data_IF_956764786955
#
_entry.id   IF_956764786955
#
_cell.length_a   1.000
_cell.length_b   1.000
_cell.length_c   1.000
_cell.angle_alpha   90.00
_cell.angle_beta   90.00
_cell.angle_gamma   90.00
#
_symmetry.space_group_name_H-M   'P 1'
#
loop_
_entity.id
_entity.type
_entity.pdbx_description
1 polymer ?
#
# COMPACT_ATOMS: atom_id res chain seq x y z
N UNK A 1 2.92 -0.93 50.70
CA UNK A 1 2.83 -2.25 49.72
C UNK A 1 2.14 -3.04 48.97
N UNK A 2 0.85 -4.08 50.32
CA UNK A 2 0.36 -4.41 49.72
C UNK A 2 -1.14 -3.67 49.06
N UNK A 3 -1.25 -2.88 50.21
CA UNK A 3 -2.78 -1.76 49.95
C UNK A 3 -2.50 -0.78 49.43
N UNK A 4 -1.52 -0.48 48.84
CA UNK A 4 -1.45 0.23 47.95
C UNK A 4 -1.27 -0.27 46.29
N UNK A 5 -0.86 -1.70 46.64
CA UNK A 5 -0.86 -2.46 44.90
C UNK A 5 -2.43 -2.58 44.51
N UNK A 6 -3.07 -2.94 45.36
CA UNK A 6 -4.81 -3.20 45.37
C UNK A 6 -5.38 -1.92 45.00
N UNK A 7 -5.23 -0.78 45.44
CA UNK A 7 -5.88 0.40 45.34
C UNK A 7 -5.30 1.23 43.94
N UNK A 8 -3.81 0.24 43.53
CA UNK A 8 -3.63 0.65 41.98
C UNK A 8 -4.04 -0.43 40.82
N UNK A 9 -4.69 -1.28 41.17
CA UNK A 9 -5.27 -2.43 40.16
C UNK A 9 -6.97 -1.86 40.43
N UNK A 10 -7.66 -1.55 41.40
CA UNK A 10 -8.83 -0.64 41.37
C UNK A 10 -8.93 0.63 40.55
N UNK A 11 -7.62 1.46 40.70
CA UNK A 11 -7.73 2.73 39.49
C UNK A 11 -7.70 1.98 38.15
N UNK A 12 -6.87 1.27 38.00
CA UNK A 12 -6.34 0.88 36.63
C UNK A 12 -7.71 0.11 35.64
N UNK A 13 -8.89 -0.49 36.45
CA UNK A 13 -10.11 -0.81 36.44
C UNK A 13 -11.00 0.15 35.89
N UNK A 14 -10.82 0.80 36.78
CA UNK A 14 -11.55 2.67 36.51
C UNK A 14 -11.21 3.61 35.73
N UNK A 15 -9.81 3.72 35.42
CA UNK A 15 -9.35 4.29 34.51
C UNK A 15 -9.08 4.10 32.66
N UNK A 16 -8.51 2.77 32.80
CA UNK A 16 -8.37 1.99 31.75
C UNK A 16 -9.14 0.57 31.38
N UNK A 17 -10.34 0.39 32.30
CA UNK A 17 -11.19 -0.61 31.37
C UNK A 17 -10.31 -2.31 32.36
N UNK A 18 -9.33 -2.27 32.54
CA UNK A 18 -8.51 -3.76 32.23
C UNK A 18 -8.69 -4.13 34.22
N UNK A 19 -9.88 -5.33 33.80
CA UNK A 19 -10.00 -6.52 35.33
C UNK A 19 -9.09 -6.59 36.13
N UNK A 20 -9.52 -6.39 37.16
CA UNK A 20 -8.26 -6.72 38.40
C UNK A 20 -8.03 -8.20 38.43
N UNK A 21 -8.67 -8.90 37.91
CA UNK A 21 -8.53 -10.75 37.70
C UNK A 21 -7.30 -10.72 36.49
N UNK A 22 -8.15 -10.39 35.59
CA UNK A 22 -6.54 -10.46 34.02
C UNK A 22 -5.19 -9.96 34.89
N UNK A 23 -5.29 -9.03 35.71
CA UNK A 23 -4.21 -8.65 36.08
C UNK A 23 -3.78 -9.75 37.24
N UNK A 24 -4.54 -10.19 38.13
CA UNK A 24 -4.11 -11.17 38.97
C UNK A 24 -3.35 -12.55 38.33
N UNK A 25 -4.41 -13.06 37.53
CA UNK A 25 -3.65 -14.08 36.75
C UNK A 25 -2.40 -13.94 35.69
N UNK A 26 -1.96 -12.43 35.61
CA UNK A 26 -0.84 -12.41 35.02
C UNK A 26 0.58 -12.11 35.50
N UNK A 27 0.04 -11.42 37.20
CA UNK A 27 0.99 -11.52 37.66
C UNK A 27 1.23 -13.07 38.38
N UNK A 28 0.32 -14.12 38.78
CA UNK A 28 0.90 -14.72 39.62
C UNK A 28 1.82 -15.89 38.34
N UNK A 29 1.29 -16.17 37.18
CA UNK A 29 2.07 -16.47 36.07
C UNK A 29 3.29 -16.28 35.67
N UNK A 30 3.64 -14.91 36.10
CA UNK A 30 4.82 -13.97 35.61
C UNK A 30 5.67 -14.17 37.24
N UNK A 31 4.91 -14.02 38.08
CA UNK A 31 5.48 -14.30 39.43
C UNK A 31 6.34 -16.12 39.26
N UNK A 32 5.49 -16.82 39.28
CA UNK A 32 6.13 -18.38 38.86
C UNK A 32 7.00 -18.63 37.71
N UNK A 33 7.17 -17.89 36.89
CA UNK A 33 8.17 -17.73 36.10
C UNK A 33 9.48 -17.10 36.31
N UNK A 34 9.43 -16.05 37.52
CA UNK A 34 10.19 -15.16 37.74
C UNK A 34 11.02 -15.94 39.10
N UNK A 35 9.87 -16.79 39.80
CA UNK A 35 10.62 -18.14 40.94
C UNK A 35 11.54 -19.09 40.52
N UNK A 36 11.05 -19.59 38.81
CA UNK A 36 11.96 -20.46 38.63
C UNK A 36 13.43 -20.05 37.70
N UNK A 37 13.03 -18.77 37.51
CA UNK A 37 14.55 -18.44 37.41
C UNK A 37 15.44 -18.37 38.13
N UNK A 38 14.78 -17.96 38.94
CA UNK A 38 16.21 -17.42 40.50
C UNK A 38 15.72 -18.50 41.29
N UNK A 39 15.39 -19.25 41.52
CA UNK A 39 15.45 -20.59 41.79
C UNK A 39 15.44 -22.15 41.43
N UNK A 40 16.57 -22.21 40.41
CA UNK A 40 16.78 -23.65 39.71
C UNK A 40 16.09 -24.79 40.09
N UNK A 41 15.54 -25.11 41.64
CA UNK A 41 14.60 -26.04 41.91
C UNK A 41 13.57 -26.49 42.04
N UNK A 42 12.63 -25.88 41.12
CA UNK A 42 11.18 -26.68 41.57
C UNK A 42 10.27 -25.97 40.19
N UNK A 43 9.91 -26.92 39.79
CA UNK A 43 9.09 -27.21 38.27
C UNK A 43 7.64 -27.11 38.30
N UNK A 44 7.19 -27.27 39.32
CA UNK A 44 5.83 -27.70 39.95
C UNK A 44 5.29 -26.51 40.44
N UNK A 45 5.84 -25.16 40.86
CA UNK A 45 5.63 -24.21 41.78
C UNK A 45 4.38 -23.42 41.23
N UNK A 46 2.75 -23.09 42.11
CA UNK A 46 1.82 -22.22 42.11
C UNK A 46 2.19 -21.10 42.73
N UNK A 47 1.70 -20.28 42.40
CA UNK A 47 1.70 -18.55 43.59
C UNK A 47 0.33 -17.88 43.41
N UNK A 48 -0.28 -17.59 44.71
CA UNK A 48 -0.96 -17.31 44.99
C UNK A 48 -1.03 -15.95 45.95
N UNK A 49 -1.80 -15.05 45.37
CA UNK A 49 -2.09 -13.45 45.42
C UNK A 49 -3.04 -13.52 46.53
N UNK A 50 -2.90 -13.17 48.15
CA UNK A 50 -4.11 -12.64 48.81
C UNK A 50 -4.64 -11.16 48.26
N UNK A 51 -5.92 -11.71 47.55
CA UNK A 51 -6.54 -10.42 47.27
C UNK A 51 -7.36 -9.44 48.36
N UNK A 52 -7.32 -9.79 49.93
CA UNK A 52 -7.77 -9.45 51.00
C UNK A 52 -6.55 -8.37 51.75
N UNK A 53 -4.99 -9.05 52.37
CA UNK A 53 -4.42 -8.84 52.46
C UNK A 53 -3.10 -8.19 51.38
N UNK A 54 -3.16 -8.71 50.31
CA UNK A 54 -1.82 -8.45 49.25
C UNK A 54 -0.50 -8.95 49.07
N UNK A 55 -0.43 -9.96 50.16
CA UNK A 55 0.55 -10.84 50.19
C UNK A 55 0.31 -11.86 49.33
N UNK A 56 1.66 -12.38 48.91
CA UNK A 56 2.07 -13.48 47.80
C UNK A 56 2.47 -14.21 48.67
N UNK A 57 2.20 -15.71 48.42
CA UNK A 57 2.65 -17.11 48.78
C UNK A 57 2.82 -17.82 47.50
N UNK A 58 3.86 -18.67 47.85
CA UNK A 58 4.25 -19.54 46.70
C UNK A 58 4.32 -21.06 47.61
N UNK A 59 3.98 -21.56 46.55
CA UNK A 59 3.70 -23.46 47.41
C UNK A 59 3.99 -24.28 46.03
N UNK A 60 4.74 -25.23 46.48
CA UNK A 60 5.39 -26.68 45.92
C UNK A 60 4.04 -27.34 45.84
N UNK A 61 3.46 -27.64 44.50
CA UNK A 61 2.89 -28.81 44.75
C UNK A 61 3.27 -29.51 44.48
N UNK A 62 3.32 -31.00 45.26
CA UNK A 62 3.57 -32.38 45.31
C UNK A 62 2.47 -33.45 45.06
N UNK A 63 2.77 -34.62 44.07
CA UNK A 63 1.84 -35.64 43.87
C UNK A 63 1.74 -36.26 45.14
N UNK A 64 0.65 -36.94 45.67
CA UNK A 64 1.16 -38.10 46.61
C UNK A 64 0.76 -39.35 45.58
N UNK A 65 2.35 -40.29 46.07
CA UNK A 65 2.57 -41.88 45.27
C UNK A 65 2.72 -42.64 46.49
N UNK A 66 2.69 -43.82 46.06
CA UNK A 66 3.18 -44.79 46.98
C UNK A 66 4.75 -44.96 47.34
N UNK A 67 5.41 -44.84 46.06
CA UNK A 67 7.01 -44.78 45.76
C UNK A 67 7.53 -43.77 45.25
N UNK A 68 7.92 -42.99 45.86
CA UNK A 68 8.45 -41.81 45.90
C UNK A 68 9.86 -42.13 45.12
N UNK A 69 9.71 -41.43 43.31
CA UNK A 69 10.64 -41.36 42.10
C UNK A 69 11.60 -40.16 43.02
N UNK A 70 10.58 -38.93 42.54
CA UNK A 70 11.41 -37.71 42.59
C UNK A 70 10.84 -36.74 43.96
N UNK A 71 11.97 -36.73 45.03
CA UNK A 71 11.28 -36.15 46.16
C UNK A 71 11.21 -34.09 45.87
N UNK A 72 11.08 -33.86 45.12
CA UNK A 72 11.18 -32.46 44.62
C UNK A 72 9.11 -32.73 44.45
N UNK A 73 9.27 -33.41 43.22
CA UNK A 73 7.64 -33.46 42.40
C UNK A 73 6.83 -34.58 43.35
N UNK A 74 7.37 -35.22 44.21
CA UNK A 74 6.50 -36.29 44.65
C UNK A 74 6.06 -36.49 46.30
N UNK A 75 5.52 -36.72 47.09
CA UNK A 75 5.24 -37.30 48.68
C UNK A 75 4.62 -38.46 48.57
N UNK A 76 5.17 -38.77 49.77
CA UNK A 76 4.62 -40.54 50.04
C UNK A 76 3.53 -40.49 50.95
N UNK A 77 2.69 -41.13 50.29
CA UNK A 77 1.23 -41.93 51.24
C UNK A 77 1.68 -41.41 52.90
N UNK A 78 2.22 -41.67 53.09
CA UNK A 78 2.98 -42.07 55.13
C UNK A 78 3.18 -40.49 54.93
N UNK A 79 3.92 -40.14 54.14
CA UNK A 79 4.00 -38.46 54.89
C UNK A 79 2.69 -37.24 54.51
N UNK A 80 1.95 -38.02 53.62
CA UNK A 80 0.76 -37.40 53.53
C UNK A 80 -0.23 -37.31 54.74
N UNK A 81 -0.45 -38.93 55.06
CA UNK A 81 -0.91 -38.85 55.99
C UNK A 81 -0.69 -38.50 57.62
N UNK A 82 0.64 -38.09 57.38
CA UNK A 82 0.75 -37.40 58.63
C UNK A 82 0.39 -35.87 58.82
N UNK A 83 -0.25 -35.21 57.65
CA UNK A 83 -0.82 -34.10 57.54
C UNK A 83 -2.13 -34.29 57.52
N UNK A 84 -2.87 -34.87 56.86
CA UNK A 84 -4.29 -35.43 56.49
C UNK A 84 -4.56 -36.84 56.45
N UNK A 85 -5.22 -37.96 57.29
CA UNK A 85 -5.28 -38.97 56.70
C UNK A 85 -6.65 -39.43 55.61
N UNK A 86 -7.31 -38.28 55.38
CA UNK A 86 -8.25 -38.09 54.11
C UNK A 86 -6.89 -38.21 52.75
N UNK A 87 -6.18 -37.50 52.60
CA UNK A 87 -5.27 -37.57 51.40
C UNK A 87 -5.49 -39.47 50.66
N UNK A 88 -5.52 -39.17 49.40
CA UNK A 88 -5.41 -40.91 48.54
C UNK A 88 -3.68 -40.80 47.62
N UNK A 89 -3.73 -41.90 47.00
CA UNK A 89 -2.71 -41.94 45.85
C UNK A 89 -3.52 -41.25 44.80
N UNK A 90 -2.70 -40.14 44.48
CA UNK A 90 -2.85 -39.17 43.08
C UNK A 90 -3.26 -37.72 43.60
N UNK A 91 -3.38 -37.90 44.97
CA UNK A 91 -3.99 -36.43 45.30
C UNK A 91 -2.69 -35.22 45.45
N UNK A 92 -2.69 -34.27 45.17
CA UNK A 92 -2.03 -33.21 44.96
C UNK A 92 -1.54 -31.97 46.37
N UNK A 93 -0.61 -31.93 47.25
CA UNK A 93 -0.54 -31.73 48.26
C UNK A 93 0.45 -29.94 48.19
N UNK A 94 -0.01 -28.43 48.53
CA UNK A 94 0.34 -27.51 48.50
C UNK A 94 1.20 -27.56 49.69
N UNK A 95 2.78 -27.32 49.72
CA UNK A 95 3.87 -26.87 50.69
C UNK A 95 4.36 -25.40 50.52
N UNK A 96 3.82 -24.78 51.37
CA UNK A 96 4.13 -23.23 51.27
C UNK A 96 6.10 -23.31 51.19
N UNK A 97 6.60 -22.28 50.40
CA UNK A 97 7.81 -22.39 49.84
C UNK A 97 8.46 -21.38 49.74
N UNK A 98 7.60 -20.34 50.18
CA UNK A 98 7.95 -18.31 50.10
C UNK A 98 9.26 -18.19 50.35
N UNK A 99 10.13 -17.89 49.66
CA UNK A 99 11.52 -17.42 50.46
C UNK A 99 10.80 -16.08 51.07
N UNK A 100 11.83 -15.19 51.99
CA UNK A 100 12.09 -14.40 53.10
C UNK A 100 12.39 -12.88 51.90
N UNK A 101 13.43 -13.24 50.75
CA UNK A 101 13.37 -12.14 49.72
C UNK A 101 12.44 -11.65 48.06
N UNK A 102 12.09 -13.30 48.45
CA UNK A 102 11.14 -13.05 47.39
C UNK A 102 9.75 -11.98 47.13
N UNK A 103 9.41 -11.38 48.12
CA UNK A 103 8.87 -9.91 48.13
C UNK A 103 9.26 -8.97 46.93
N UNK A 104 10.56 -8.31 46.80
CA UNK A 104 10.93 -7.43 46.43
C UNK A 104 11.54 -7.94 44.95
N UNK A 105 11.94 -9.34 44.82
CA UNK A 105 11.48 -10.20 43.13
C UNK A 105 10.42 -9.44 42.75
N UNK A 106 9.18 -10.15 43.56
CA UNK A 106 7.61 -10.30 43.21
C UNK A 106 7.40 -8.43 43.19
N UNK A 107 7.46 -7.89 43.70
CA UNK A 107 6.65 -6.22 43.17
C UNK A 107 7.96 -6.15 42.33
N UNK A 108 9.16 -6.03 41.68
CA UNK A 108 9.46 -5.57 40.38
C UNK A 108 8.95 -6.56 39.70
N UNK A 109 8.65 -8.02 39.83
CA UNK A 109 8.08 -8.40 38.50
C UNK A 109 6.83 -7.72 38.14
N UNK A 110 5.61 -7.68 39.25
CA UNK A 110 4.92 -7.22 38.91
C UNK A 110 4.53 -5.39 38.80
N UNK A 111 5.42 -5.01 39.41
CA UNK A 111 5.81 -3.45 37.76
C UNK A 111 5.71 -3.46 36.79
N UNK A 112 6.70 -4.50 36.20
CA UNK A 112 6.54 -4.94 35.00
C UNK A 112 5.17 -5.34 34.19
N UNK A 113 4.87 -6.48 35.29
CA UNK A 113 3.22 -6.83 34.61
C UNK A 113 2.28 -6.33 34.33
N UNK A 114 2.28 -4.86 35.58
CA UNK A 114 1.24 -4.39 35.30
C UNK A 114 1.77 -3.34 34.20
N UNK A 115 2.59 -2.83 33.90
CA UNK A 115 3.34 -1.69 32.89
C UNK A 115 2.85 -2.05 31.49
N UNK A 116 3.13 -3.60 31.69
CA UNK A 116 2.46 -4.09 30.14
C UNK A 116 1.61 -4.48 29.74
N UNK A 117 0.54 -4.97 30.82
CA UNK A 117 -1.07 -4.73 30.93
C UNK A 117 -1.68 -3.55 30.38
N UNK A 118 -1.33 -2.11 31.42
CA UNK A 118 -1.14 -1.26 30.91
C UNK A 118 -1.35 -0.85 29.21
N UNK A 119 0.01 -0.90 28.59
CA UNK A 119 0.93 -1.09 27.25
C UNK A 119 -0.59 -1.79 26.54
N UNK A 120 -0.94 -2.86 26.80
CA UNK A 120 -1.69 -3.76 26.03
C UNK A 120 -3.15 -3.12 25.94
N UNK A 121 -3.93 -2.42 26.86
CA UNK A 121 -4.97 -1.75 27.10
C UNK A 121 -4.70 -0.45 26.26
N UNK A 122 -3.77 0.21 26.19
CA UNK A 122 -3.53 1.71 25.55
C UNK A 122 -3.76 1.37 23.98
N UNK A 123 -2.61 0.24 24.14
CA UNK A 123 -3.09 -0.20 22.57
C UNK A 123 -3.83 -0.70 21.91
N UNK A 124 -4.78 -1.55 22.57
CA UNK A 124 -6.43 -2.00 22.08
C UNK A 124 -6.99 -0.90 22.09
N UNK A 125 -7.09 0.61 23.02
CA UNK A 125 -8.29 1.41 22.91
C UNK A 125 -7.34 2.08 21.72
N UNK A 126 -6.54 2.34 21.54
CA UNK A 126 -5.93 3.01 20.30
C UNK A 126 -5.76 2.58 18.78
N UNK A 127 -5.93 1.16 19.18
CA UNK A 127 -6.01 0.60 17.75
C UNK A 127 -8.18 0.72 17.49
N UNK A 128 -8.84 0.79 18.30
CA UNK A 128 -10.30 0.70 18.12
C UNK A 128 -10.70 2.13 17.95
N UNK A 129 -9.75 3.12 18.18
CA UNK A 129 -10.49 4.69 17.78
C UNK A 129 -9.63 4.59 16.23
N UNK A 130 -8.67 4.16 15.97
CA UNK A 130 -8.24 4.59 14.88
C UNK A 130 -8.90 4.01 13.77
N UNK A 131 -9.25 2.38 14.09
CA UNK A 131 -9.75 1.76 12.72
C UNK A 131 -11.26 2.38 12.17
N UNK A 132 -12.03 3.56 13.57
CA UNK A 132 -13.04 3.92 12.87
C UNK A 132 -12.83 5.14 11.86
N UNK A 133 -11.58 5.43 11.88
CA UNK A 133 -11.09 6.53 10.97
C UNK A 133 -10.05 5.82 9.72
N UNK A 134 -10.48 4.74 9.44
CA UNK A 134 -9.98 3.96 8.33
C UNK A 134 -10.65 4.38 6.64
N UNK A 135 -10.29 4.52 6.16
CA UNK A 135 -10.74 5.98 4.51
C UNK A 135 -11.46 7.06 4.75
N UNK A 136 -10.86 7.61 6.11
CA UNK A 136 -11.33 9.19 6.70
C UNK A 136 -9.71 9.85 6.46
N UNK A 137 -9.75 11.36 6.33
CA UNK A 137 -9.07 12.24 6.70
C UNK A 137 -8.44 12.72 8.20
N UNK A 138 -7.23 12.74 8.69
CA UNK A 138 -6.82 13.63 9.50
C UNK A 138 -5.85 14.71 9.36
N UNK A 139 -6.02 15.83 10.11
CA UNK A 139 -5.08 16.34 10.37
C UNK A 139 -3.75 16.00 11.42
N UNK A 140 -2.62 15.80 10.79
CA UNK A 140 -1.60 15.77 11.73
C UNK A 140 -0.02 16.78 11.92
N UNK A 141 0.50 16.07 12.39
CA UNK A 141 2.41 17.52 12.77
C UNK A 141 2.69 15.86 12.13
N UNK A 142 4.06 16.58 11.28
CA UNK A 142 5.01 16.30 10.84
C UNK A 142 6.29 16.14 12.20
N UNK A 143 6.45 15.06 12.48
CA UNK A 143 7.30 14.81 13.64
C UNK A 143 9.06 14.74 13.03
N UNK A 144 9.17 13.62 12.32
CA UNK A 144 10.33 13.36 11.51
C UNK A 144 10.14 12.71 9.97
N UNK A 145 11.30 12.93 9.65
CA UNK A 145 11.38 11.61 8.41
C UNK A 145 13.14 11.64 8.21
N UNK A 146 12.56 10.02 8.10
CA UNK A 146 13.56 9.31 7.92
C UNK A 146 13.36 8.90 6.13
N UNK A 147 14.42 8.24 5.83
CA UNK A 147 15.01 8.21 4.19
C UNK A 147 13.81 7.23 3.04
N UNK A 148 13.20 6.16 4.07
CA UNK A 148 11.61 5.93 3.44
C UNK A 148 10.93 6.57 4.14
N UNK A 149 10.42 6.52 5.27
CA UNK A 149 9.35 7.10 5.89
C UNK A 149 9.30 8.49 6.25
N UNK A 150 7.80 8.79 6.77
CA UNK A 150 7.36 10.48 6.99
C UNK A 150 6.63 9.86 8.32
N UNK A 151 7.02 10.17 9.70
CA UNK A 151 6.25 10.04 10.90
C UNK A 151 5.19 11.58 11.21
N UNK A 152 4.09 11.30 10.82
CA UNK A 152 3.29 12.18 11.22
C UNK A 152 2.53 11.81 12.42
N UNK A 153 2.32 12.81 13.64
CA UNK A 153 1.65 12.55 14.79
C UNK A 153 -0.05 13.15 15.06
N UNK A 154 -0.57 12.06 15.01
CA UNK A 154 -1.77 12.43 15.24
C UNK A 154 -2.45 12.54 16.74
N UNK A 155 -1.82 13.00 17.59
CA UNK A 155 -1.86 13.14 19.14
C UNK A 155 -1.42 12.25 19.63
N UNK A 156 -1.77 11.13 19.92
CA UNK A 156 -2.12 9.79 20.33
C UNK A 156 -1.05 8.64 19.82
N UNK A 157 -0.89 8.46 19.03
CA UNK A 157 -0.45 8.06 17.96
C UNK A 157 0.82 8.54 17.01
N UNK A 158 1.95 8.00 17.01
CA UNK A 158 2.63 8.07 15.04
C UNK A 158 2.06 7.17 14.00
N UNK A 159 1.08 7.93 12.96
CA UNK A 159 1.07 7.73 11.86
C UNK A 159 2.60 7.57 10.97
N UNK A 160 2.61 6.39 10.19
CA UNK A 160 3.57 6.53 8.90
C UNK A 160 2.99 6.91 7.48
N UNK A 161 3.70 7.13 6.48
CA UNK A 161 3.44 7.87 5.50
C UNK A 161 4.63 6.46 5.00
N UNK A 162 4.58 5.66 3.86
CA UNK A 162 5.46 4.99 2.66
C UNK A 162 5.93 5.91 1.60
N UNK A 163 6.58 5.34 1.06
CA UNK A 163 7.11 6.12 -0.12
C UNK A 163 6.44 6.43 -1.14
N UNK A 164 5.15 5.36 -1.21
CA UNK A 164 4.40 5.30 -2.31
C UNK A 164 3.45 5.89 -1.80
N UNK A 165 2.98 6.52 -0.70
CA UNK A 165 2.24 7.15 -0.11
C UNK A 165 2.19 8.88 -0.02
N UNK A 166 3.27 8.99 -0.59
CA UNK A 166 4.13 10.69 -0.58
C UNK A 166 3.59 11.25 -2.14
N UNK A 167 3.40 12.42 -2.03
CA UNK A 167 3.77 13.31 -2.88
C UNK A 167 5.30 13.21 -3.36
N UNK A 168 5.57 13.33 -4.89
CA UNK A 168 6.84 13.09 -5.26
C UNK A 168 7.61 13.79 -5.31
N UNK A 169 7.22 15.46 -5.09
CA UNK A 169 7.31 16.85 -5.36
C UNK A 169 7.33 17.44 -3.90
N UNK A 170 6.65 16.24 -2.65
CA UNK A 170 6.15 17.41 -1.64
C UNK A 170 7.24 17.00 -0.74
N UNK A 171 7.74 18.42 -0.33
CA UNK A 171 8.60 18.53 1.21
C UNK A 171 8.16 18.68 2.71
N UNK A 172 8.43 17.79 3.37
CA UNK A 172 7.88 17.55 4.81
C UNK A 172 8.96 18.53 5.69
N UNK A 173 8.38 19.26 6.56
CA UNK A 173 9.54 20.48 7.58
C UNK A 173 8.81 19.83 8.24
N UNK A 174 9.55 19.61 9.54
CA UNK A 174 9.48 19.15 11.09
C UNK A 174 8.11 19.70 11.79
N UNK A 175 7.75 19.82 12.29
CA UNK A 175 5.96 20.45 13.11
C UNK A 175 4.90 21.18 11.68
N UNK A 176 5.51 21.00 10.72
CA UNK A 176 4.33 21.42 9.38
C UNK A 176 2.98 20.30 9.75
N UNK A 177 1.75 21.23 9.43
CA UNK A 177 0.03 20.25 9.64
C UNK A 177 0.08 19.79 8.52
N UNK A 178 -0.30 18.66 8.21
CA UNK A 178 -0.75 18.22 6.93
C UNK A 178 -1.83 16.86 7.31
N UNK A 179 -2.62 17.52 6.86
CA UNK A 179 -3.98 16.75 6.35
C UNK A 179 -3.53 14.90 5.43
N UNK A 180 -3.87 13.86 5.97
CA UNK A 180 -3.94 13.01 5.73
C UNK A 180 -4.52 11.71 5.11
N UNK A 181 -4.86 10.73 4.70
CA UNK A 181 -5.72 9.86 4.24
C UNK A 181 -5.43 9.03 4.68
N UNK A 182 -6.33 8.14 6.17
CA UNK A 182 -5.99 6.68 7.24
C UNK A 182 -6.36 5.69 5.42
N UNK A 183 -5.47 4.95 5.02
CA UNK A 183 -5.34 3.85 4.55
C UNK A 183 -5.32 2.73 5.02
N UNK A 184 -4.95 2.98 5.98
CA UNK A 184 -5.36 0.56 6.73
C UNK A 184 -4.58 1.33 8.35
N UNK A 185 -5.33 0.56 9.41
CA UNK A 185 -5.04 0.38 10.52
C UNK A 185 -4.49 -0.99 11.06
N UNK A 186 -3.42 -1.02 11.03
CA UNK A 186 -2.86 -2.22 11.40
C UNK A 186 -2.71 -3.05 12.63
N UNK A 187 -2.88 -4.17 13.52
CA UNK A 187 -2.66 -4.49 15.04
C UNK A 187 -1.05 -5.50 14.84
N UNK A 188 -0.27 -4.55 14.86
CA UNK A 188 1.41 -5.46 15.22
C UNK A 188 1.49 -5.92 16.08
N UNK A 189 2.78 -7.02 16.39
CA UNK A 189 3.25 -7.35 17.88
C UNK A 189 3.92 -6.10 18.92
N UNK A 190 4.37 -4.76 17.81
CA UNK A 190 4.76 -3.76 18.14
C UNK A 190 4.22 -2.61 18.62
N UNK A 191 2.43 -2.55 18.67
CA UNK A 191 0.89 -2.02 18.53
C UNK A 191 0.41 -1.61 17.64
N UNK A 192 -0.72 -0.65 17.40
CA UNK A 192 -1.36 -0.42 16.61
C UNK A 192 -0.10 0.36 15.33
N UNK A 193 -0.22 0.23 14.36
CA UNK A 193 0.05 1.44 13.18
C UNK A 193 -0.81 1.72 12.28
N UNK A 194 -0.77 3.01 12.08
CA UNK A 194 -1.68 3.58 11.30
C UNK A 194 -0.61 4.11 10.19
N UNK A 195 -1.72 3.44 9.00
CA UNK A 195 -0.69 3.34 7.50
C UNK A 195 -1.51 4.88 6.79
N UNK A 196 -0.56 5.60 7.14
CA UNK A 196 -1.40 7.03 6.21
C UNK A 196 -0.77 7.11 4.55
N UNK A 197 -1.67 8.18 3.57
CA UNK A 197 -1.30 8.11 2.57
C UNK A 197 -1.63 9.75 2.10
N UNK A 198 -0.70 10.51 1.71
CA UNK A 198 -1.19 11.85 0.49
C UNK A 198 -1.07 12.01 -0.54
N UNK A 199 -0.51 10.62 -1.53
CA UNK A 199 -1.11 10.16 -2.77
C UNK A 199 -2.29 9.81 -3.40
N UNK A 200 -3.03 8.64 -2.31
CA UNK A 200 -4.35 8.21 -2.37
C UNK A 200 -5.54 8.95 -3.04
N UNK A 201 -5.99 8.55 -4.25
CA UNK A 201 -6.99 9.21 -5.08
C UNK A 201 -7.96 9.77 -3.64
N UNK A 202 -8.54 9.07 -2.97
CA UNK A 202 -9.86 9.29 -1.38
C UNK A 202 -9.49 10.36 -0.74
N UNK A 203 -7.68 10.56 -0.50
CA UNK A 203 -7.47 12.07 -0.33
C UNK A 203 -8.09 12.90 -1.01
N UNK A 204 -8.20 13.18 -2.13
CA UNK A 204 -8.97 14.35 -2.98
C UNK A 204 -10.16 13.99 -2.60
N UNK A 205 -11.17 12.91 -2.62
CA UNK A 205 -12.59 12.45 -2.58
C UNK A 205 -12.74 13.59 -1.22
N UNK A 206 -12.13 13.27 -0.10
CA UNK A 206 -12.91 13.51 1.21
C UNK A 206 -11.93 15.54 1.52
N UNK A 207 -11.13 15.47 0.71
CA UNK A 207 -10.98 17.17 0.86
C UNK A 207 -12.20 17.28 0.16
N UNK A 208 -12.51 17.40 -1.07
CA UNK A 208 -13.74 17.92 -1.42
C UNK A 208 -15.09 17.46 -0.53
N UNK A 209 -15.41 16.91 0.16
CA UNK A 209 -15.94 16.53 1.27
C UNK A 209 -15.76 17.59 2.14
N UNK A 210 -15.11 18.04 2.59
CA UNK A 210 -15.09 18.89 3.76
C UNK A 210 -14.84 20.47 2.85
N UNK A 211 -14.53 21.36 1.79
CA UNK A 211 -14.92 22.09 1.25
C UNK A 211 -15.52 22.46 0.22
N UNK A 212 -16.52 21.28 -0.17
CA UNK A 212 -17.75 21.74 -0.66
C UNK A 212 -18.92 20.60 0.01
N UNK A 213 -19.98 21.89 0.86
CA UNK A 213 -21.15 21.10 1.64
C UNK A 213 -21.82 20.18 0.55
N UNK A 214 -22.60 20.93 -0.75
CA UNK A 214 -23.21 20.48 -1.37
C UNK A 214 -22.87 18.70 -1.91
N UNK A 215 -21.25 18.23 -1.88
CA UNK A 215 -20.73 16.88 -1.70
C UNK A 215 -21.13 16.55 -0.43
N UNK A 216 -20.68 17.19 0.79
CA UNK A 216 -20.90 16.40 1.97
C UNK A 216 -22.44 15.80 2.23
N UNK A 217 -23.53 16.87 1.68
CA UNK A 217 -24.55 16.48 1.95
C UNK A 217 -25.12 15.63 0.62
N UNK A 218 -24.64 14.62 -0.24
CA UNK A 218 -24.93 14.26 -1.33
C UNK A 218 -25.69 14.47 -2.58
N UNK A 219 -25.82 15.76 -2.58
CA UNK A 219 -26.45 16.74 -3.44
C UNK A 219 -25.75 16.48 -4.74
N UNK A 220 -24.28 16.88 -4.47
CA UNK A 220 -23.54 16.44 -5.67
C UNK A 220 -22.14 15.24 -5.32
N UNK A 221 -22.42 14.21 -6.32
CA UNK A 221 -22.01 13.13 -6.30
C UNK A 221 -20.51 13.49 -6.89
N UNK A 222 -18.98 12.82 -6.65
CA UNK A 222 -17.82 12.60 -7.40
C UNK A 222 -18.06 10.65 -7.40
N UNK A 223 -18.31 10.88 -8.96
CA UNK A 223 -18.35 9.31 -9.89
C UNK A 223 -16.88 9.05 -10.41
N UNK A 224 -16.24 9.39 -10.23
CA UNK A 224 -14.49 8.92 -10.36
C UNK A 224 -13.55 10.33 -10.16
N UNK A 225 -12.37 9.40 -10.02
CA UNK A 225 -11.30 10.31 -9.87
C UNK A 225 -9.89 9.72 -10.35
N UNK A 226 -9.39 10.37 -11.41
CA UNK A 226 -8.00 10.01 -11.87
C UNK A 226 -6.92 10.72 -11.33
N UNK A 227 -6.22 10.91 -10.88
CA UNK A 227 -4.84 11.03 -9.97
C UNK A 227 -3.56 10.49 -10.43
N UNK A 228 -2.75 11.25 -10.74
CA UNK A 228 -1.78 11.44 -11.05
C UNK A 228 -0.88 12.46 -9.51
N UNK A 229 -0.68 11.84 -8.51
CA UNK A 229 -0.03 12.81 -7.49
C UNK A 229 1.03 13.90 -7.21
N UNK A 230 0.42 14.96 -7.57
CA UNK A 230 2.16 16.44 -7.52
C UNK A 230 1.78 16.94 -8.83
N UNK A 231 1.47 16.18 -9.70
CA UNK A 231 1.25 16.79 -10.97
C UNK A 231 -0.33 17.19 -11.33
N UNK A 232 -1.42 16.38 -11.56
CA UNK A 232 -2.25 16.40 -11.84
C UNK A 232 -3.77 15.31 -11.52
N UNK A 233 -5.13 15.88 -11.26
CA UNK A 233 -6.17 15.16 -10.96
C UNK A 233 -6.96 15.61 -12.06
N UNK A 234 -8.02 15.09 -12.76
CA UNK A 234 -8.72 14.76 -13.28
C UNK A 234 -10.55 14.63 -12.10
N UNK A 235 -11.61 15.17 -12.01
CA UNK A 235 -12.43 15.00 -10.85
C UNK A 235 -13.68 14.81 -11.76
N UNK A 236 -14.74 13.74 -12.06
CA UNK A 236 -15.76 13.78 -12.44
C UNK A 236 -17.12 13.52 -11.34
N UNK A 237 -18.01 14.86 -11.52
CA UNK A 237 -18.64 15.08 -10.79
C UNK A 237 -20.31 15.27 -11.83
N UNK A 238 -21.17 14.96 -10.88
CA UNK A 238 -22.58 15.10 -11.35
C UNK A 238 -23.63 15.04 -9.67
N UNK A 239 -24.57 16.09 -10.30
CA UNK A 239 -25.66 17.07 -9.41
C UNK A 239 -26.68 15.80 -9.64
N UNK A 240 -27.35 15.59 -8.43
CA UNK A 240 -28.45 15.03 -8.42
C UNK A 240 -29.89 15.91 -7.92
N UNK A 241 -29.21 17.09 -8.47
CA UNK A 241 -30.24 18.19 -8.43
C UNK A 241 -30.83 18.94 -9.78
N UNK A 242 -31.21 19.27 -10.80
CA UNK A 242 -30.92 20.12 -11.62
C UNK A 242 -31.00 21.56 -11.35
N UNK A 243 -31.15 22.12 -10.50
CA UNK A 243 -30.99 23.35 -10.28
C UNK A 243 -29.45 23.48 -9.94
N UNK A 244 -28.68 22.98 -9.55
CA UNK A 244 -27.46 22.78 -9.15
C UNK A 244 -26.37 22.59 -10.44
N UNK A 245 -25.44 23.38 -10.55
CA UNK A 245 -23.94 23.02 -11.36
C UNK A 245 -23.39 22.61 -10.70
N UNK A 246 -23.41 20.96 -11.20
CA UNK A 246 -22.01 20.45 -10.20
C UNK A 246 -20.52 21.45 -10.32
N UNK A 247 -19.99 21.25 -11.52
CA UNK A 247 -18.81 21.68 -11.60
C UNK A 247 -18.75 23.66 -10.97
N UNK A 248 -19.51 24.28 -11.50
CA UNK A 248 -19.43 25.25 -10.81
C UNK A 248 -19.60 25.34 -9.07
N UNK A 249 -20.04 24.20 -9.13
CA UNK A 249 -20.53 24.27 -7.19
C UNK A 249 -18.74 24.03 -7.07
N UNK A 250 -18.66 22.56 -7.02
CA UNK A 250 -17.03 22.44 -6.43
C UNK A 250 -15.73 23.18 -6.66
N UNK A 251 -15.75 24.11 -8.08
CA UNK A 251 -15.34 25.72 -8.44
C UNK A 251 -15.23 26.56 -6.98
N UNK A 252 -16.25 26.38 -7.34
CA UNK A 252 -16.35 28.01 -6.43
C UNK A 252 -16.39 29.21 -7.18
N UNK A 253 -16.66 30.24 -6.12
CA UNK A 253 -16.76 31.74 -6.83
C UNK A 253 -15.03 31.65 -7.44
N UNK A 254 -15.02 32.10 -8.44
CA UNK A 254 -13.66 32.51 -9.14
C UNK A 254 -12.28 31.57 -8.63
N UNK A 255 -12.79 30.49 -8.63
CA UNK A 255 -11.70 28.85 -8.30
C UNK A 255 -11.80 29.20 -6.98
N UNK A 256 -11.97 29.63 -5.82
CA UNK A 256 -11.60 29.46 -4.31
C UNK A 256 -11.63 28.77 -3.74
N UNK A 257 -12.83 27.84 -4.08
CA UNK A 257 -13.19 26.49 -3.42
C UNK A 257 -11.96 25.16 -4.01
N UNK A 258 -11.49 24.92 -5.27
CA UNK A 258 -10.64 24.35 -5.92
C UNK A 258 -9.80 24.83 -5.36
N UNK A 259 -9.16 26.23 -5.51
CA UNK A 259 -7.56 26.60 -5.30
C UNK A 259 -7.79 26.41 -3.79
N UNK A 260 -8.28 25.41 -2.50
CA UNK A 260 -7.88 26.02 -1.27
C UNK A 260 -7.50 24.26 -1.83
N UNK A 261 -8.08 23.47 -1.95
CA UNK A 261 -7.91 22.00 -2.07
C UNK A 261 -6.25 21.41 -3.30
N UNK A 262 -6.10 22.58 -4.44
CA UNK A 262 -4.66 22.81 -4.85
C UNK A 262 -4.13 22.63 -4.05
N UNK A 263 -4.10 23.98 -3.12
CA UNK A 263 -2.71 24.44 -2.16
C UNK A 263 -2.79 23.59 -1.05
N UNK A 264 -4.16 22.78 -0.81
CA UNK A 264 -3.29 21.75 0.46
C UNK A 264 -2.43 20.56 -0.32
N UNK A 265 -2.70 20.11 -1.77
CA UNK A 265 -1.78 19.41 -2.36
C UNK A 265 -0.65 19.76 -2.84
N UNK A 266 -0.21 21.27 -2.30
CA UNK A 266 1.41 21.71 -2.64
C UNK A 266 1.00 22.16 -3.91
N UNK A 267 -0.04 22.43 -5.14
CA UNK A 267 0.07 23.23 -6.66
C UNK A 267 -0.29 21.85 -7.46
N UNK A 268 -0.60 20.56 -6.92
CA UNK A 268 -1.45 19.64 -7.74
C UNK A 268 -2.75 20.39 -8.55
N UNK A 269 -1.89 20.37 -10.00
CA UNK A 269 -3.41 21.25 -10.68
C UNK A 269 -4.29 19.86 -10.93
N UNK A 270 -5.38 20.73 -11.29
CA UNK A 270 -7.16 19.47 -10.92
C UNK A 270 -8.39 20.12 -11.83
N UNK A 271 -8.42 19.34 -12.52
CA UNK A 271 -9.73 19.25 -13.72
C UNK A 271 -10.80 18.77 -13.09
N UNK A 272 -12.08 19.75 -13.11
CA UNK A 272 -13.37 19.22 -12.75
C UNK A 272 -13.92 19.07 -13.87
N UNK A 273 -14.74 17.89 -14.14
CA UNK A 273 -14.94 17.81 -15.40
C UNK A 273 -17.04 17.08 -15.34
N UNK A 274 -17.81 17.51 -15.79
CA UNK A 274 -19.22 17.22 -15.45
C UNK A 274 -19.16 15.40 -16.14
N UNK A 275 -19.69 14.59 -15.24
CA UNK A 275 -20.17 13.50 -15.67
C UNK A 275 -21.30 13.43 -16.38
N UNK A 276 -21.64 11.94 -16.86
CA UNK A 276 -22.33 11.95 -18.05
C UNK A 276 -23.04 10.32 -18.03
N UNK A 277 -23.98 9.84 -18.21
CA UNK A 277 -24.50 8.36 -18.35
C UNK A 277 -24.34 8.34 -20.19
N UNK A 278 -23.77 9.43 -20.43
CA UNK A 278 -23.60 8.91 -22.32
C UNK A 278 -22.34 8.95 -21.90
N UNK A 279 -21.30 7.52 -22.23
CA UNK A 279 -20.20 8.13 -22.63
C UNK A 279 -19.29 8.60 -23.55
N UNK A 280 -19.76 8.92 -24.87
CA UNK A 280 -19.29 9.67 -25.73
C UNK A 280 -19.30 11.14 -25.13
N UNK A 281 -20.10 11.54 -24.24
CA UNK A 281 -20.54 12.95 -23.58
C UNK A 281 -19.34 13.13 -23.06
N UNK A 282 -19.38 12.08 -22.26
CA UNK A 282 -18.55 11.81 -20.75
C UNK A 282 -17.00 11.66 -21.16
N UNK A 283 -16.20 11.03 -22.05
CA UNK A 283 -15.24 10.91 -22.79
C UNK A 283 -14.68 12.44 -23.27
N UNK A 284 -16.11 13.00 -24.03
CA UNK A 284 -15.70 14.58 -24.57
C UNK A 284 -15.24 15.59 -23.28
N UNK A 285 -16.06 15.54 -22.45
CA UNK A 285 -16.09 16.15 -21.27
C UNK A 285 -14.79 15.92 -20.46
N UNK A 286 -14.39 14.50 -20.23
CA UNK A 286 -12.64 14.22 -19.59
C UNK A 286 -12.06 14.90 -20.61
N UNK A 287 -11.81 15.36 -21.49
CA UNK A 287 -10.42 15.58 -22.71
C UNK A 287 -10.33 17.05 -22.29
N UNK A 288 -11.77 17.83 -22.13
CA UNK A 288 -11.34 19.18 -21.47
C UNK A 288 -9.91 19.94 -20.63
N UNK A 289 -9.14 20.19 -21.38
CA UNK A 289 -9.50 21.79 -21.94
C UNK A 289 -9.62 21.64 -23.18
N UNK A 290 -9.45 20.34 -23.93
CA UNK A 290 -9.63 19.85 -25.18
C UNK A 290 -10.76 19.74 -26.32
N UNK A 291 -11.45 20.54 -26.66
CA UNK A 291 -12.55 20.34 -27.98
C UNK A 291 -12.72 19.29 -28.55
N UNK A 292 -13.61 18.29 -28.50
CA UNK A 292 -13.67 17.05 -29.13
C UNK A 292 -14.85 16.93 -30.25
N UNK A 293 -14.53 16.77 -31.44
CA UNK A 293 -15.44 16.51 -32.69
C UNK A 293 -16.63 15.62 -32.65
N UNK A 294 -16.14 14.45 -32.18
CA UNK A 294 -16.60 13.15 -32.37
C UNK A 294 -15.82 11.61 -31.38
N UNK A 295 -16.64 10.97 -30.78
CA UNK A 295 -15.57 9.67 -30.27
C UNK A 295 -16.34 8.25 -31.14
N UNK A 296 -15.52 7.89 -31.55
CA UNK A 296 -15.89 6.15 -32.18
C UNK A 296 -15.28 5.22 -31.51
N UNK A 297 -16.40 4.40 -31.19
CA UNK A 297 -16.30 3.39 -30.02
C UNK A 297 -15.63 2.19 -31.20
N UNK A 298 -14.82 2.04 -30.94
CA UNK A 298 -14.31 0.19 -31.11
C UNK A 298 -15.20 -1.29 -30.82
N UNK A 299 -16.05 -2.03 -31.64
CA UNK A 299 -16.54 -2.67 -31.49
C UNK A 299 -15.70 -3.73 -30.55
N UNK A 300 -16.76 -4.36 -29.33
CA UNK A 300 -16.17 -5.41 -28.85
C UNK A 300 -14.78 -5.14 -27.75
N UNK A 301 -14.48 -3.65 -28.04
CA UNK A 301 -13.00 -3.26 -27.37
C UNK A 301 -13.49 -1.81 -26.21
N UNK A 302 -13.21 -1.61 -25.18
CA UNK A 302 -13.22 -0.96 -24.20
C UNK A 302 -12.61 0.46 -25.06
N UNK A 303 -11.94 0.63 -26.22
CA UNK A 303 -11.27 1.48 -26.42
C UNK A 303 -11.82 2.00 -27.83
N UNK A 304 -11.85 3.54 -27.57
CA UNK A 304 -12.18 4.79 -28.73
C UNK A 304 -11.19 5.36 -29.24
N UNK A 305 -11.66 5.66 -30.93
CA UNK A 305 -10.83 7.09 -31.75
C UNK A 305 -11.65 8.16 -31.14
N UNK A 306 -10.59 9.07 -30.73
CA UNK A 306 -11.60 10.68 -30.02
C UNK A 306 -10.59 11.55 -31.32
N UNK A 307 -11.72 12.29 -32.37
CA UNK A 307 -11.21 12.92 -33.06
C UNK A 307 -11.58 14.54 -32.31
N UNK A 308 -9.83 15.67 -32.48
CA UNK A 308 -10.30 16.84 -32.24
C UNK A 308 -9.55 17.75 -33.57
N UNK A 309 -9.97 18.87 -33.51
CA UNK A 309 -9.96 19.96 -34.21
C UNK A 309 -7.76 19.83 -34.45
N UNK A 310 -7.18 19.79 -35.33
CA UNK A 310 -5.47 19.91 -34.98
C UNK A 310 -5.03 20.75 -34.25
N UNK A 311 -5.54 21.77 -33.99
CA UNK A 311 -4.89 23.16 -33.07
C UNK A 311 -5.27 22.47 -31.74
N UNK A 312 -5.74 21.65 -31.50
CA UNK A 312 -6.50 20.88 -29.90
C UNK A 312 -5.41 19.83 -29.98
N UNK A 313 -4.72 19.26 -30.72
CA UNK A 313 -4.63 17.76 -30.99
C UNK A 313 -3.19 17.69 -29.63
N UNK A 314 -2.27 18.55 -29.78
CA UNK A 314 -1.33 18.86 -28.44
C UNK A 314 -2.57 18.78 -27.39
N UNK A 315 -3.06 19.63 -27.31
CA UNK A 315 -3.69 20.14 -25.90
C UNK A 315 -4.43 18.71 -25.38
N UNK A 316 -5.22 18.09 -26.17
CA UNK A 316 -5.89 16.76 -25.92
C UNK A 316 -5.20 15.60 -25.29
N UNK A 317 -3.69 15.42 -26.03
CA UNK A 317 -2.28 14.69 -25.84
C UNK A 317 -2.67 14.78 -24.32
N UNK A 318 -1.74 16.19 -23.84
CA UNK A 318 -1.01 16.44 -22.91
C UNK A 318 0.07 16.61 -22.93
N UNK A 319 0.88 17.24 -21.74
CA UNK A 319 2.31 17.34 -21.67
C UNK A 319 2.85 15.84 -21.02
N UNK A 320 3.38 15.05 -22.42
CA UNK A 320 3.72 13.81 -22.01
C UNK A 320 2.24 12.80 -22.07
N UNK A 321 1.60 12.81 -22.69
CA UNK A 321 0.26 12.45 -22.69
C UNK A 321 -0.93 12.00 -21.31
N UNK A 322 -0.14 13.32 -20.83
CA UNK A 322 -1.04 12.96 -19.11
C UNK A 322 -2.65 13.28 -19.33
N UNK A 323 -2.76 13.97 -20.37
CA UNK A 323 -4.26 14.64 -20.10
C UNK A 323 -5.10 13.42 -20.58
N UNK A 324 -4.69 12.68 -22.23
CA UNK A 324 -4.98 11.83 -22.37
C UNK A 324 -4.94 10.71 -21.62
N UNK A 325 -3.82 10.21 -20.64
CA UNK A 325 -3.90 9.28 -19.55
C UNK A 325 -4.97 9.23 -18.84
N UNK A 326 -5.44 10.37 -18.32
CA UNK A 326 -6.01 10.98 -17.17
C UNK A 326 -7.27 10.59 -17.28
N UNK A 327 -7.93 11.29 -18.48
CA UNK A 327 -8.94 10.63 -18.70
C UNK A 327 -9.56 9.47 -19.25
N UNK A 328 -8.55 8.68 -19.79
CA UNK A 328 -8.59 7.48 -20.10
C UNK A 328 -9.14 6.69 -18.50
N UNK A 329 -7.81 6.64 -17.39
CA UNK A 329 -7.99 6.51 -16.24
C UNK A 329 -9.42 7.12 -15.80
N UNK A 330 -9.99 7.93 -16.06
CA UNK A 330 -11.50 8.25 -15.54
C UNK A 330 -12.50 7.85 -15.88
N UNK A 331 -12.84 7.45 -17.32
CA UNK A 331 -13.61 7.10 -17.93
C UNK A 331 -13.61 5.78 -18.12
N UNK A 332 -12.26 4.81 -17.92
CA UNK A 332 -11.92 4.06 -18.04
C UNK A 332 -12.34 2.63 -19.34
N UNK A 333 -11.88 3.63 -20.43
CA UNK A 333 -11.34 3.51 -22.10
C UNK A 333 -10.23 3.90 -22.08
N UNK A 334 -9.78 3.09 -23.81
CA UNK A 334 -8.41 3.56 -24.20
C UNK A 334 -8.88 4.51 -25.13
N UNK A 335 -8.07 5.91 -24.78
CA UNK A 335 -8.26 6.75 -25.98
C UNK A 335 -7.24 7.25 -26.72
N UNK A 336 -7.28 6.80 -27.98
CA UNK A 336 -6.41 6.62 -29.14
C UNK A 336 -6.97 8.49 -29.51
N UNK A 337 -6.59 9.41 -29.76
CA UNK A 337 -6.33 10.71 -29.90
C UNK A 337 -5.86 11.04 -31.20
N UNK A 338 -6.96 11.64 -32.27
CA UNK A 338 -6.58 11.51 -33.83
C UNK A 338 -7.04 13.29 -34.32
N UNK A 339 -6.06 13.56 -34.89
CA UNK A 339 -6.74 14.84 -35.87
C UNK A 339 -7.51 14.86 -36.87
N UNK A 340 -8.57 15.55 -37.30
CA UNK A 340 -9.89 15.72 -38.27
C UNK A 340 -8.87 14.95 -39.52
N UNK A 341 -7.56 15.56 -40.22
CA UNK A 341 -7.02 15.10 -40.91
C UNK A 341 -6.63 13.40 -41.07
N UNK A 342 -6.07 13.28 -39.88
CA UNK A 342 -5.13 11.85 -39.58
C UNK A 342 -6.31 11.09 -39.07
N UNK A 343 -7.99 11.21 -39.02
CA UNK A 343 -8.61 10.42 -38.57
C UNK A 343 -8.91 10.01 -39.85
N UNK A 344 -9.10 10.75 -41.26
CA UNK A 344 -9.38 10.62 -42.42
C UNK A 344 -8.46 9.75 -42.99
N UNK A 345 -7.32 9.82 -42.83
CA UNK A 345 -6.07 9.24 -43.46
C UNK A 345 -6.52 7.49 -43.00
N UNK A 346 -6.88 7.74 -41.53
CA UNK A 346 -7.16 6.59 -40.64
C UNK A 346 -8.42 5.81 -41.36
N UNK A 347 -9.11 6.11 -41.50
CA UNK A 347 -10.35 5.23 -41.97
C UNK A 347 -10.36 4.31 -43.35
N UNK A 348 -8.94 4.83 -43.67
CA UNK A 348 -8.29 4.48 -45.57
C UNK A 348 -7.52 3.39 -44.83
N UNK A 349 -6.93 3.39 -43.98
CA UNK A 349 -6.38 1.98 -43.83
C UNK A 349 -7.07 0.83 -42.93
N UNK A 350 -6.58 -1.17 -43.91
CA UNK A 350 -6.58 -1.83 -42.99
C UNK A 350 -6.94 -2.09 -41.73
N UNK A 351 -6.36 -1.61 -41.06
CA UNK A 351 -6.47 -1.62 -39.52
C UNK A 351 -7.75 -1.16 -38.80
N UNK A 352 -8.33 -0.08 -39.27
CA UNK A 352 -9.71 0.64 -38.89
C UNK A 352 -10.18 -0.32 -39.76
N UNK A 353 -10.32 -0.85 -40.82
CA UNK A 353 -11.34 -1.49 -40.98
C UNK A 353 -11.77 -3.70 -40.23
N UNK A 354 -10.19 -3.48 -39.61
CA UNK A 354 -10.44 -4.73 -38.87
C UNK A 354 -10.64 -4.46 -37.20
N UNK A 355 -10.43 -2.78 -36.56
CA UNK A 355 -10.84 -2.87 -35.89
C UNK A 355 -12.38 -2.42 -35.58
N UNK A 356 -12.83 -1.43 -36.97
CA UNK A 356 -14.50 -1.53 -36.67
C UNK A 356 -15.02 -2.21 -37.28
N UNK A 357 -14.45 -3.10 -37.67
CA UNK A 357 -15.77 -4.29 -38.50
C UNK A 357 -16.42 -3.76 -39.71
N UNK A 358 -15.89 -2.71 -40.40
CA UNK A 358 -16.55 -2.20 -41.74
C UNK A 358 -15.68 -3.13 -42.69
N UNK A 359 -16.49 -4.03 -43.41
CA UNK A 359 -15.46 -4.41 -45.10
C UNK A 359 -15.23 -3.30 -45.43
N UNK A 360 -13.59 -3.48 -45.87
CA UNK A 360 -12.81 -2.93 -46.60
C UNK A 360 -14.17 -2.47 -47.77
N UNK A 361 -14.76 -1.38 -47.99
CA UNK A 361 -14.99 -1.23 -49.44
C UNK A 361 -14.39 -1.50 -50.65
N UNK A 362 -14.19 -2.74 -51.20
CA UNK A 362 -13.73 -3.30 -52.17
C UNK A 362 -13.84 -1.23 -53.28
N UNK A 363 -13.01 -1.33 -53.01
CA UNK A 363 -12.37 -0.53 -54.27
C UNK A 363 -12.69 -1.64 -55.51
N UNK A 364 -14.15 -1.00 -56.23
CA UNK A 364 -14.23 -1.63 -57.62
C UNK A 364 -12.80 -1.46 -58.59
N UNK A 365 -12.40 -1.87 -58.84
CA UNK A 365 -11.32 -1.65 -60.05
C UNK A 365 -12.00 -1.17 -61.45
N UNK A 366 -12.15 0.01 -61.46
CA UNK A 366 -12.29 1.06 -62.50
C UNK A 366 -10.90 0.07 -63.67
N UNK A 367 -11.62 -0.60 -64.21
CA UNK A 367 -10.94 -0.86 -65.39
C UNK A 367 -10.92 0.17 -66.10
N UNK A 368 -9.77 0.72 -65.88
CA UNK A 368 -8.81 1.86 -67.09
C UNK A 368 -8.93 0.91 -68.48
N UNK A 369 -9.68 1.13 -69.23
CA UNK A 369 -9.27 0.67 -70.64
C UNK A 369 -8.76 1.52 -71.51
N UNK A 370 -7.45 1.23 -71.37
CA UNK A 370 -6.00 1.50 -71.80
C UNK A 370 -6.48 1.08 -73.88
N UNK A 371 -6.76 1.85 -74.42
CA UNK A 371 -6.71 1.89 -76.02
C UNK A 371 -5.62 1.85 -76.35
N UNK A 372 -4.83 0.29 -76.94
CA UNK A 372 -3.37 0.76 -78.06
C UNK A 372 -3.19 2.55 -78.67
N UNK A 373 -2.13 3.05 -77.99
CA UNK A 373 -1.63 3.41 -78.85
C UNK A 373 0.16 3.57 -78.59
N UNK A 374 0.59 2.49 -79.21
CA UNK A 374 2.05 2.37 -79.30
C UNK A 374 2.99 3.24 -80.32
N UNK A 375 3.23 4.66 -79.48
CA UNK A 375 4.50 5.05 -79.70
C UNK A 375 5.17 5.98 -79.25
N UNK A 376 5.33 5.67 -77.83
CA UNK A 376 6.53 6.74 -76.89
C UNK A 376 7.43 5.89 -75.92
N UNK A 377 7.64 4.72 -76.35
CA UNK A 377 8.72 4.22 -75.14
C UNK A 377 10.10 4.08 -75.69
N UNK A 378 10.39 5.00 -76.64
CA UNK A 378 12.06 4.81 -77.32
C UNK A 378 13.11 5.43 -76.75
N UNK A 379 13.08 6.00 -75.46
CA UNK A 379 14.21 7.44 -74.84
C UNK A 379 14.32 7.00 -73.45
N UNK A 380 14.18 6.24 -72.94
CA UNK A 380 14.44 5.79 -71.20
C UNK A 380 15.09 4.47 -71.51
N UNK A 381 15.89 3.76 -72.17
CA UNK A 381 16.47 2.08 -71.85
C UNK A 381 17.83 2.38 -72.40
N UNK A 382 18.25 3.63 -72.94
CA UNK A 382 19.62 3.70 -73.54
C UNK A 382 21.01 3.86 -72.58
N UNK A 383 20.36 4.08 -70.81
CA UNK A 383 21.36 4.87 -70.25
C UNK A 383 21.52 3.77 -69.09
N UNK A 384 21.57 2.45 -69.31
CA UNK A 384 21.96 1.29 -67.95
C UNK A 384 23.28 0.32 -69.09
N UNK A 385 23.80 0.60 -70.04
CA UNK A 385 25.65 -0.20 -70.16
C UNK A 385 26.79 0.44 -70.25
N UNK A 386 28.15 0.16 -69.62
CA UNK A 386 29.08 0.53 -69.88
C UNK A 386 29.25 1.71 -69.06
N UNK A 387 30.50 1.64 -68.10
CA UNK A 387 31.96 1.17 -68.29
C UNK A 387 32.53 0.72 -66.65
N UNK A 388 32.78 -0.70 -66.17
CA UNK A 388 33.56 -0.70 -65.44
C UNK A 388 34.63 -0.14 -65.25
N UNK A 389 35.31 0.56 -64.54
CA UNK A 389 36.91 0.64 -64.14
C UNK A 389 36.94 1.61 -62.72
N UNK A 390 37.90 0.37 -61.85
CA UNK A 390 38.10 0.74 -60.59
C UNK A 390 39.48 1.22 -60.50
N UNK A 391 39.94 2.53 -60.12
CA UNK A 391 41.02 2.68 -59.86
C UNK A 391 41.34 2.64 -58.63
N UNK A 392 42.12 1.95 -57.69
CA UNK A 392 42.68 1.68 -56.37
C UNK A 392 43.30 3.09 -55.68
N UNK A 393 42.64 3.57 -54.42
CA UNK A 393 43.10 4.39 -53.33
C UNK A 393 41.91 4.99 -53.16
N UNK A 394 41.61 3.99 -50.98
CA UNK A 394 41.03 4.37 -50.84
C UNK A 394 40.30 3.41 -49.89
N UNK A 395 41.51 2.60 -48.77
CA UNK A 395 41.22 1.97 -47.76
C UNK A 395 41.00 2.59 -46.59
N UNK A 396 39.75 2.10 -45.82
CA UNK A 396 39.74 1.96 -44.07
C UNK A 396 38.49 1.61 -43.76
N UNK A 397 38.46 0.37 -43.59
CA UNK A 397 37.39 -0.18 -42.17
C UNK A 397 36.25 0.13 -41.92
N UNK A 398 35.09 -0.70 -42.90
CA UNK A 398 33.84 -1.39 -41.83
C UNK A 398 33.54 -2.73 -42.39
N UNK A 399 34.72 -3.89 -42.10
CA UNK A 399 33.90 -5.36 -43.23
C UNK A 399 32.30 -5.53 -41.65
N UNK A 400 31.67 -5.50 -42.74
CA UNK A 400 30.64 -7.07 -42.52
C UNK A 400 29.93 -7.46 -40.85
N UNK A 401 28.32 -6.78 -41.49
CA UNK A 401 27.26 -7.68 -41.48
C UNK A 401 26.61 -8.10 -42.08
N UNK A 402 27.06 -8.99 -42.82
CA UNK A 402 25.66 -9.95 -43.84
C UNK A 402 25.75 -11.31 -43.05
N UNK A 403 24.69 -11.69 -42.57
CA UNK A 403 23.66 -12.71 -43.06
C UNK A 403 24.54 -14.66 -42.41
N UNK A 404 23.78 -14.80 -41.68
CA UNK A 404 24.37 -16.34 -41.52
C UNK A 404 23.06 -16.82 -39.74
N UNK A 405 22.38 -17.61 -40.43
CA UNK A 405 21.79 -18.92 -39.79
C UNK A 405 21.64 -18.93 -38.00
N UNK A 406 19.99 -18.92 -37.58
CA UNK A 406 19.85 -18.99 -36.43
C UNK A 406 19.16 -20.24 -36.26
N UNK A 407 20.28 -21.53 -35.78
CA UNK A 407 19.61 -23.00 -35.12
C UNK A 407 19.22 -22.35 -34.23
N UNK A 408 18.12 -23.07 -33.76
CA UNK A 408 17.67 -22.92 -32.58
C UNK A 408 17.82 -24.08 -31.29
N UNK A 409 19.22 -24.43 -31.44
CA UNK A 409 19.81 -25.38 -30.46
C UNK A 409 20.81 -24.96 -29.87
N UNK A 410 21.33 -23.75 -29.91
CA UNK A 410 22.72 -23.45 -29.51
C UNK A 410 22.36 -21.94 -28.26
N UNK A 411 20.92 -21.47 -28.10
CA UNK A 411 20.54 -20.92 -27.65
C UNK A 411 20.36 -21.42 -25.23
N UNK A 412 20.26 -22.94 -25.76
CA UNK A 412 19.84 -23.23 -23.98
C UNK A 412 21.26 -23.76 -23.28
N UNK A 413 22.33 -23.15 -24.29
CA UNK A 413 23.92 -23.79 -23.07
C UNK A 413 24.51 -22.75 -23.20
N UNK A 414 24.20 -21.81 -23.27
CA UNK A 414 24.35 -20.42 -22.49
C UNK A 414 23.33 -19.73 -21.54
N UNK A 415 22.24 -20.30 -21.49
CA UNK A 415 21.33 -19.39 -19.87
C UNK A 415 22.08 -20.47 -18.94
N UNK A 416 22.12 -21.35 -19.51
CA UNK A 416 22.46 -22.68 -17.90
C UNK A 416 24.07 -22.01 -16.92
N UNK A 417 24.75 -21.44 -18.14
CA UNK A 417 26.14 -21.29 -17.69
C UNK A 417 26.01 -19.48 -17.01
N UNK A 418 24.82 -19.09 -16.90
CA UNK A 418 24.62 -17.64 -16.15
C UNK A 418 23.77 -17.67 -14.33
N UNK A 419 23.11 -19.08 -14.30
CA UNK A 419 22.45 -19.59 -13.42
C UNK A 419 23.93 -20.01 -12.32
N UNK A 420 24.53 -20.12 -12.50
CA UNK A 420 25.68 -21.00 -11.74
C UNK A 420 26.51 -20.45 -10.71
N UNK A 421 26.90 -18.85 -10.91
CA UNK A 421 27.66 -18.34 -10.46
C UNK A 421 27.38 -16.91 -9.07
N UNK A 422 26.11 -16.98 -9.08
CA UNK A 422 25.69 -15.94 -7.99
C UNK A 422 25.06 -16.96 -6.61
N UNK A 423 25.38 -18.08 -6.63
CA UNK A 423 25.18 -18.64 -5.19
C UNK A 423 26.52 -18.80 -4.50
N UNK A 424 27.94 -18.46 -4.88
CA UNK A 424 29.25 -18.52 -4.43
C UNK A 424 30.18 -17.05 -3.94
N UNK A 425 29.72 -15.87 -4.06
CA UNK A 425 29.73 -14.52 -3.71
C UNK A 425 28.98 -14.34 -2.18
N UNK A 426 27.89 -15.09 -2.15
CA UNK A 426 27.30 -14.50 -0.95
C UNK A 426 27.40 -15.51 0.45
N UNK A 427 28.64 -16.21 0.42
CA UNK A 427 28.92 -17.11 1.22
C UNK A 427 30.30 -17.04 1.48
N UNK A 428 31.38 -16.46 1.08
CA UNK A 428 32.34 -16.33 1.77
C UNK A 428 32.54 -14.37 2.53
N UNK A 429 31.55 -13.69 2.12
CA UNK A 429 31.89 -12.56 3.08
C UNK A 429 30.99 -12.82 4.43
N UNK A 430 30.00 -13.76 4.61
CA UNK A 430 29.57 -13.82 5.93
C UNK A 430 30.47 -14.79 6.80
N UNK A 431 31.52 -15.70 6.77
CA UNK A 431 32.02 -16.68 7.19
C UNK A 431 33.31 -15.65 7.88
N UNK A 432 33.59 -14.30 6.95
CA UNK A 432 34.80 -13.28 7.41
C UNK A 432 34.49 -12.55 8.78
N UNK A 433 32.89 -12.12 8.43
CA UNK A 433 32.25 -11.49 9.25
C UNK A 433 32.48 -12.01 11.04
N UNK A 434 32.08 -13.68 10.49
CA UNK A 434 31.86 -14.51 12.11
C UNK A 434 33.12 -14.91 13.27
N UNK A 435 34.51 -14.94 12.05
CA UNK A 435 35.45 -15.10 12.39
C UNK A 435 36.14 -13.60 13.21
N UNK A 436 35.76 -12.57 12.77
CA UNK A 436 35.95 -11.40 13.49
C UNK A 436 34.98 -11.03 14.87
N UNK A 437 34.22 -11.66 14.89
CA UNK A 437 33.41 -11.67 16.34
C UNK A 437 33.74 -12.66 17.16
N UNK A 438 34.52 -13.34 16.92
CA UNK A 438 34.99 -14.66 17.91
C UNK A 438 36.28 -14.22 18.57
N UNK A 439 36.88 -12.94 18.24
CA UNK A 439 38.39 -12.81 18.67
C UNK A 439 38.29 -11.24 19.76
N UNK A 440 36.43 -10.99 19.75
CA UNK A 440 36.54 -9.75 20.46
C UNK A 440 35.96 -10.53 21.96
#
# INVERSE_FOLDING_TARGET
>A
MSKEMLRAFEVLEEEKGISKDVILEALEAALVSAYKRNYQQAQNVEVHFDDKKGDIKVFAVKEVVELVMDSQLEVSIEDAHEMNKAYEVGDKIKFEVTPKDFGRIAAQTAKQVIMQRVREAERLIIYNEYIDYEDDILTGIVERQDRRYVYVSLGKIEAVIPPEGQIPNETFQPHERVQVYVERVENTTKGPQVYVSRSHPSLLKRLFEQEVPEIFDGTVEIKAIAREAGDRSKVAVVSNDANIDAVGTCVGPRGTRVQRIVDELKGENMDIVQWSDDTATFISNALNPADVLSVHFVPNETSCVVVVPENHLSLAIGKRGQNARLAAKLTNHKIDIKSEADFEAYKLTEEYAIRFGEKAASVEDEEVEIADDAAAVEEYVALTESVDEITEEDQIALDDIDEGNFDAETFESEIDAIEGDDEILFGEELDQQERLNEER
#
